data_IF_833548564381
#
_entry.id   IF_833548564381
#
_cell.length_a   1.000
_cell.length_b   1.000
_cell.length_c   1.000
_cell.angle_alpha   90.00
_cell.angle_beta   90.00
_cell.angle_gamma   90.00
#
_symmetry.space_group_name_H-M   'P 1'
#
loop_
_entity.id
_entity.type
_entity.pdbx_description
1 polymer ?
#
# COMPACT_ATOMS: atom_id res chain seq x y z
N UNK A 1 22.53 -0.07 21.20
CA UNK A 1 21.86 -1.41 20.97
C UNK A 1 21.52 -0.86 19.14
N UNK A 2 21.67 -0.87 18.29
CA UNK A 2 21.07 -0.44 16.43
C UNK A 2 19.58 -1.48 16.50
N UNK A 3 18.65 -0.91 16.73
CA UNK A 3 17.31 -1.54 16.48
C UNK A 3 17.07 -2.03 15.05
N UNK A 4 16.82 -3.06 14.93
CA UNK A 4 16.92 -3.64 13.99
C UNK A 4 15.54 -3.92 12.62
N UNK A 5 14.51 -3.40 13.55
CA UNK A 5 13.19 -3.49 12.77
C UNK A 5 13.16 -1.75 12.12
N UNK A 6 11.90 -1.79 11.32
CA UNK A 6 11.23 -0.53 10.95
C UNK A 6 9.87 -0.49 11.94
N UNK A 7 9.00 -1.66 12.13
CA UNK A 7 8.36 -1.64 12.53
C UNK A 7 8.01 -3.45 13.65
N UNK A 8 7.54 -2.68 14.65
CA UNK A 8 7.22 -4.02 15.72
C UNK A 8 6.07 -4.09 15.83
N UNK A 9 4.94 -4.83 15.96
CA UNK A 9 4.02 -4.89 16.40
C UNK A 9 3.75 -6.14 17.63
N UNK A 10 3.18 -5.75 18.52
CA UNK A 10 3.45 -6.71 20.14
C UNK A 10 1.80 -6.79 20.69
N UNK A 11 1.31 -8.58 20.42
CA UNK A 11 0.30 -8.60 21.23
C UNK A 11 -0.96 -7.81 20.33
N UNK A 12 -0.85 -7.26 19.26
CA UNK A 12 -2.08 -6.62 18.71
C UNK A 12 -3.80 -7.24 18.32
N UNK A 13 -4.32 -6.19 18.86
CA UNK A 13 -5.45 -7.14 19.10
C UNK A 13 -6.65 -6.00 18.86
N UNK A 14 -7.82 -5.96 18.01
CA UNK A 14 -8.59 -5.18 17.43
C UNK A 14 -10.24 -5.92 17.66
N UNK A 15 -11.06 -4.80 18.17
CA UNK A 15 -12.56 -5.68 18.18
C UNK A 15 -13.43 -4.03 17.73
N UNK A 16 -14.14 -4.48 17.12
CA UNK A 16 -15.63 -3.36 16.90
C UNK A 16 -16.54 -4.20 17.52
N UNK A 17 -17.22 -3.23 18.57
CA UNK A 17 -18.43 -3.30 19.21
C UNK A 17 -17.75 -4.36 20.72
N UNK A 18 -18.55 -5.64 20.23
CA UNK A 18 -18.19 -7.11 20.92
C UNK A 18 -17.95 -7.70 19.92
N UNK A 19 -17.73 -7.63 18.55
CA UNK A 19 -17.17 -8.76 17.92
C UNK A 19 -15.46 -8.41 17.55
N UNK A 20 -14.90 -9.42 17.74
CA UNK A 20 -13.41 -9.60 17.87
C UNK A 20 -13.04 -9.48 15.82
N UNK A 21 -11.75 -8.90 15.62
CA UNK A 21 -11.45 -9.15 14.49
C UNK A 21 -10.53 -9.61 14.13
N UNK A 22 -8.68 -9.59 14.93
CA UNK A 22 -8.16 -10.57 14.86
C UNK A 22 -8.20 -10.24 16.72
N UNK A 23 -7.02 -10.99 17.26
CA UNK A 23 -6.11 -11.07 18.49
C UNK A 23 -4.72 -11.66 18.32
N UNK A 24 -3.98 -11.04 19.46
CA UNK A 24 -2.08 -11.08 19.76
C UNK A 24 -1.65 -11.56 18.74
N UNK A 25 -1.91 -10.76 17.61
CA UNK A 25 -1.14 -10.54 16.42
C UNK A 25 0.30 -10.12 16.39
N UNK A 26 1.32 -11.00 16.26
CA UNK A 26 2.87 -9.74 16.72
C UNK A 26 3.85 -10.47 15.45
N UNK A 27 4.49 -9.48 14.98
CA UNK A 27 5.66 -9.26 14.11
C UNK A 27 6.18 -8.20 13.94
N UNK A 28 7.46 -8.46 13.42
CA UNK A 28 8.39 -7.32 12.96
C UNK A 28 8.49 -7.20 11.74
N UNK A 29 8.51 -5.87 11.36
CA UNK A 29 9.18 -5.32 9.59
C UNK A 29 10.54 -5.44 9.66
N UNK A 30 11.24 -5.82 9.07
CA UNK A 30 12.71 -5.27 8.74
C UNK A 30 13.01 -4.69 7.43
N UNK A 31 14.10 -3.85 7.82
CA UNK A 31 14.74 -3.65 6.65
C UNK A 31 14.90 -4.51 5.12
N UNK A 32 14.62 -3.94 3.83
CA UNK A 32 14.35 -5.39 3.05
C UNK A 32 13.61 -6.62 2.83
N UNK A 33 12.49 -6.54 3.88
CA UNK A 33 11.44 -7.61 3.90
C UNK A 33 9.85 -7.01 3.62
N UNK A 34 9.31 -8.47 3.01
CA UNK A 34 8.13 -7.64 2.69
C UNK A 34 7.20 -9.13 3.69
N UNK A 35 5.94 -8.41 4.15
CA UNK A 35 5.14 -9.00 5.17
C UNK A 35 3.35 -8.98 4.30
N UNK A 36 3.05 -9.89 3.98
CA UNK A 36 1.43 -10.74 3.40
C UNK A 36 0.73 -10.94 4.37
N UNK A 37 -0.21 -9.59 4.09
CA UNK A 37 -1.69 -10.10 5.92
C UNK A 37 -2.57 -10.30 4.82
N UNK A 38 -2.93 -12.41 4.88
CA UNK A 38 -3.86 -12.87 4.54
C UNK A 38 -5.10 -12.72 5.49
N UNK A 39 -6.22 -13.37 5.07
CA UNK A 39 -7.88 -13.55 5.56
C UNK A 39 -8.60 -13.23 4.83
N UNK A 40 -9.16 -13.89 5.39
CA UNK A 40 -10.95 -13.62 4.63
C UNK A 40 -11.25 -12.07 4.68
N UNK A 41 -12.53 -12.25 3.79
CA UNK A 41 -13.13 -10.62 3.71
C UNK A 41 -13.52 -10.15 5.26
N UNK A 42 -13.39 -9.03 5.34
CA UNK A 42 -13.72 -8.24 6.85
C UNK A 42 -12.62 -9.08 7.84
N UNK A 43 -11.75 -9.89 8.12
CA UNK A 43 -10.70 -10.02 9.14
C UNK A 43 -10.31 -9.36 9.28
N UNK A 44 -10.11 -7.84 8.91
CA UNK A 44 -9.41 -6.78 9.21
C UNK A 44 -8.14 -6.51 8.76
N UNK A 45 -7.63 -7.20 7.54
CA UNK A 45 -6.64 -6.67 6.79
C UNK A 45 -6.43 -5.16 6.48
N UNK A 46 -7.24 -4.26 5.74
CA UNK A 46 -7.50 -3.13 6.38
C UNK A 46 -7.12 -2.18 7.59
N UNK A 47 -8.11 -2.81 8.52
CA UNK A 47 -7.79 -2.22 10.05
C UNK A 47 -6.52 -2.58 10.82
N UNK A 48 -5.83 -3.74 10.10
CA UNK A 48 -4.37 -3.84 10.65
C UNK A 48 -3.18 -2.84 9.97
N UNK A 49 -3.00 -2.59 8.55
CA UNK A 49 -2.69 -1.75 8.00
C UNK A 49 -2.61 -0.23 8.87
N UNK A 50 -4.01 -0.01 8.98
CA UNK A 50 -4.42 1.40 9.70
C UNK A 50 -3.63 1.78 10.72
N UNK A 51 -3.79 -0.04 11.54
CA UNK A 51 -3.14 0.26 12.96
C UNK A 51 -1.34 0.23 12.79
N UNK A 52 -0.61 -0.43 11.85
CA UNK A 52 0.83 -0.23 11.19
C UNK A 52 0.82 1.58 10.80
N UNK A 53 0.00 1.96 10.40
CA UNK A 53 0.07 3.49 10.14
C UNK A 53 -0.19 4.54 11.35
N UNK A 54 -0.80 4.31 12.17
CA UNK A 54 -0.93 4.99 13.52
C UNK A 54 -2.31 5.66 13.07
N UNK A 55 -2.80 5.57 12.24
CA UNK A 55 -4.50 5.77 11.79
C UNK A 55 -5.49 5.30 12.63
N UNK A 56 -5.32 4.60 13.32
CA UNK A 56 -6.25 3.89 14.56
C UNK A 56 -5.60 2.98 15.75
N UNK A 57 -5.92 3.20 16.59
CA UNK A 57 -5.72 2.61 17.71
C UNK A 57 -6.04 1.10 17.84
N UNK A 58 -5.14 0.05 18.33
CA UNK A 58 -5.38 -1.22 18.65
C UNK A 58 -5.96 -1.13 20.01
N UNK A 59 -6.99 -2.07 19.94
CA UNK A 59 -7.75 -2.55 20.81
C UNK A 59 -7.10 -2.81 22.34
N UNK A 60 -5.92 -3.70 21.73
CA UNK A 60 -4.64 -4.23 23.08
C UNK A 60 -3.33 -3.93 22.42
N UNK A 61 -2.62 -4.00 22.70
CA UNK A 61 -0.94 -4.05 22.22
C UNK A 61 -0.33 -2.93 21.84
N UNK A 62 0.79 -2.93 21.15
CA UNK A 62 1.61 -1.38 20.67
C UNK A 62 1.96 -1.68 19.24
N UNK A 63 2.00 -0.88 18.27
CA UNK A 63 3.48 -0.61 17.27
C UNK A 63 4.32 0.55 17.56
N UNK A 64 5.52 0.12 17.58
CA UNK A 64 6.54 1.26 17.70
C UNK A 64 6.79 0.80 15.92
N UNK A 65 7.99 2.30 15.70
CA UNK A 65 7.97 2.64 14.28
C UNK A 65 9.62 2.91 14.61
N UNK A 66 10.49 2.70 13.64
CA UNK A 66 11.76 3.12 13.87
C UNK A 66 11.97 3.57 12.03
N UNK A 67 11.62 3.98 11.72
CA UNK A 67 11.27 4.58 10.59
C UNK A 67 11.85 6.43 10.16
N UNK A 68 13.09 6.37 9.21
CA UNK A 68 13.38 7.72 9.00
C UNK A 68 13.02 8.36 7.86
N UNK A 69 12.71 7.48 6.77
CA UNK A 69 12.24 8.12 5.83
C UNK A 69 10.47 8.06 5.35
N UNK A 70 9.63 7.76 6.38
CA UNK A 70 8.35 7.71 6.61
C UNK A 70 7.98 6.65 5.52
N UNK A 71 6.41 6.58 5.67
CA UNK A 71 5.71 5.61 5.28
C UNK A 71 4.53 5.84 3.92
N UNK A 72 4.61 5.20 2.71
CA UNK A 72 3.80 5.43 1.73
C UNK A 72 2.40 4.35 1.70
N UNK A 73 1.34 5.28 1.97
CA UNK A 73 -0.03 4.19 1.69
C UNK A 73 -0.98 4.21 0.97
N UNK A 74 -0.87 3.39 0.03
CA UNK A 74 -1.99 3.20 -0.98
C UNK A 74 -2.89 2.25 -0.47
N UNK A 75 -4.47 2.89 0.26
CA UNK A 75 -5.69 2.38 0.92
C UNK A 75 -5.99 1.86 -0.60
N UNK A 76 -7.64 0.65 -0.12
CA UNK A 76 -8.40 0.65 -0.68
C UNK A 76 -9.00 0.84 -1.39
N UNK A 77 -9.33 2.20 -1.09
CA UNK A 77 -10.06 3.48 -2.29
C UNK A 77 -9.00 4.44 -2.45
N UNK A 78 -9.21 4.49 -4.14
CA UNK A 78 -7.85 5.21 -4.69
C UNK A 78 -7.41 6.30 -4.05
N UNK A 79 -8.54 7.11 -3.28
CA UNK A 79 -8.01 8.81 -2.44
C UNK A 79 -8.36 9.78 -3.81
N UNK A 80 -8.88 9.68 -4.94
CA UNK A 80 -8.88 10.71 -5.85
C UNK A 80 -10.25 11.24 -6.07
N UNK A 81 -9.55 12.56 -6.18
CA UNK A 81 -11.10 13.50 -6.55
C UNK A 81 -11.14 13.35 -7.81
N UNK A 82 -13.10 12.67 -7.64
CA UNK A 82 -13.73 12.44 -8.86
C UNK A 82 -14.31 13.14 -10.01
N UNK A 83 -14.27 14.50 -9.64
CA UNK A 83 -14.51 15.84 -10.15
C UNK A 83 -13.60 16.42 -10.53
N UNK A 84 -12.35 16.01 -10.36
CA UNK A 84 -11.62 17.14 -11.00
C UNK A 84 -10.85 16.44 -12.23
N UNK A 85 -9.84 16.64 -12.85
CA UNK A 85 -8.65 16.03 -13.55
C UNK A 85 -8.00 15.15 -13.68
N UNK A 86 -7.34 14.34 -14.14
CA UNK A 86 -6.32 13.74 -14.02
C UNK A 86 -5.00 14.23 -13.52
N UNK A 87 -4.55 15.32 -14.01
CA UNK A 87 -3.93 16.40 -14.01
C UNK A 87 -3.89 17.12 -12.44
N UNK A 88 -5.17 17.84 -12.30
CA UNK A 88 -5.75 18.11 -10.73
C UNK A 88 -4.92 17.13 -9.89
N UNK A 89 -5.20 16.01 -10.00
CA UNK A 89 -5.34 15.32 -8.76
C UNK A 89 -3.66 14.98 -8.55
N UNK A 90 -2.58 14.62 -9.49
CA UNK A 90 -1.65 14.66 -9.71
C UNK A 90 -1.37 16.24 -8.81
N UNK A 91 -1.02 17.47 -9.36
CA UNK A 91 -0.78 18.24 -8.29
C UNK A 91 -1.31 18.39 -7.06
N UNK A 92 -2.57 18.05 -6.67
CA UNK A 92 -2.88 17.85 -5.42
C UNK A 92 -2.24 16.70 -4.85
N UNK A 93 -1.21 15.45 -5.15
CA UNK A 93 -0.64 14.87 -4.81
C UNK A 93 1.22 15.10 -4.67
N UNK A 94 1.30 16.14 -4.97
CA UNK A 94 2.70 17.01 -5.41
C UNK A 94 3.55 16.08 -5.39
N UNK A 95 3.10 15.52 -7.18
CA UNK A 95 4.04 15.04 -8.12
C UNK A 95 4.21 15.17 -9.02
N UNK A 96 3.39 15.98 -9.90
CA UNK A 96 3.57 16.55 -10.60
C UNK A 96 4.43 16.85 -11.69
N UNK A 97 5.60 17.68 -10.85
CA UNK A 97 6.89 17.61 -10.90
C UNK A 97 7.82 16.75 -11.18
N UNK A 98 7.72 15.75 -10.66
CA UNK A 98 8.44 13.99 -10.90
C UNK A 98 9.07 14.32 -12.73
N UNK A 99 10.50 13.98 -12.68
CA UNK A 99 10.89 13.81 -14.30
C UNK A 99 10.54 12.34 -14.78
N UNK A 100 10.60 11.35 -13.30
CA UNK A 100 9.91 10.06 -13.99
C UNK A 100 8.55 10.09 -14.66
N UNK A 101 7.25 11.18 -14.07
CA UNK A 101 6.02 11.01 -14.39
C UNK A 101 5.81 10.63 -15.51
N UNK A 102 5.94 11.69 -16.73
CA UNK A 102 5.79 11.06 -17.82
C UNK A 102 6.36 9.73 -18.65
N UNK A 103 7.21 9.43 -18.17
CA UNK A 103 7.64 7.63 -18.91
C UNK A 103 6.50 6.69 -18.02
N UNK A 104 6.63 7.14 -16.41
CA UNK A 104 5.20 6.31 -15.75
C UNK A 104 4.00 6.19 -16.84
N UNK A 105 3.41 7.34 -16.67
CA UNK A 105 1.94 7.50 -17.71
C UNK A 105 1.92 6.80 -18.71
N UNK A 106 3.23 6.95 -19.68
CA UNK A 106 3.12 6.33 -20.77
C UNK A 106 3.64 4.58 -20.70
N UNK A 107 4.07 4.04 -19.72
CA UNK A 107 4.17 3.21 -19.71
C UNK A 107 2.87 2.14 -18.77
N UNK A 108 1.64 3.10 -18.25
CA UNK A 108 0.51 2.49 -17.48
C UNK A 108 -0.42 2.78 -18.73
N UNK A 109 -0.43 3.57 -19.87
CA UNK A 109 -1.19 3.97 -20.89
C UNK A 109 -2.28 5.12 -20.39
N UNK A 110 -1.63 5.81 -19.77
CA UNK A 110 -2.78 7.15 -18.84
C UNK A 110 -2.16 8.60 -19.78
N UNK A 111 -0.70 8.65 -20.59
CA UNK A 111 -0.39 9.61 -21.06
C UNK A 111 -1.37 10.81 -21.67
N UNK A 112 -2.29 9.96 -22.24
CA UNK A 112 -3.10 10.84 -23.34
C UNK A 112 -4.91 10.94 -22.49
N UNK A 113 -4.31 11.06 -21.06
CA UNK A 113 -5.71 11.51 -19.98
C UNK A 113 -5.42 12.39 -19.34
N UNK A 114 -4.41 13.12 -19.08
CA UNK A 114 -4.39 14.05 -18.64
C UNK A 114 -5.19 15.38 -18.15
N UNK A 115 -6.34 15.55 -19.20
CA UNK A 115 -7.45 17.10 -19.13
C UNK A 115 -8.41 15.57 -19.03
N UNK A 116 -8.77 14.36 -19.24
CA UNK A 116 -9.73 13.43 -18.43
C UNK A 116 -10.21 13.09 -17.35
N UNK A 117 -11.58 13.90 -16.73
CA UNK A 117 -11.98 13.98 -15.37
C UNK A 117 -12.39 12.62 -14.96
N UNK A 118 -11.67 12.63 -13.60
CA UNK A 118 -11.53 10.77 -13.28
C UNK A 118 -12.36 10.07 -13.16
N UNK A 119 -14.08 10.73 -12.67
CA UNK A 119 -15.02 9.92 -12.65
C UNK A 119 -15.44 9.54 -14.26
N UNK A 120 -14.33 9.56 -15.14
CA UNK A 120 -15.12 9.18 -16.70
C UNK A 120 -13.81 7.95 -16.74
N UNK A 121 -13.30 7.55 -15.98
CA UNK A 121 -11.95 6.82 -16.68
C UNK A 121 -12.82 4.99 -15.35
N UNK A 122 -12.51 4.16 -16.29
CA UNK A 122 -12.04 2.76 -15.48
C UNK A 122 -11.90 2.76 -14.17
N UNK A 123 -12.43 1.65 -13.19
CA UNK A 123 -11.94 1.70 -12.14
C UNK A 123 -10.39 1.48 -11.79
N UNK A 124 -9.84 0.33 -13.25
CA UNK A 124 -8.49 0.14 -13.56
C UNK A 124 -7.49 1.24 -13.45
N UNK A 125 -8.07 2.52 -14.50
CA UNK A 125 -7.47 3.43 -14.96
C UNK A 125 -7.33 4.19 -13.40
N UNK A 126 -8.10 4.95 -12.82
CA UNK A 126 -8.02 5.19 -11.46
C UNK A 126 -7.68 4.60 -10.93
N UNK A 127 -7.50 3.13 -10.66
CA UNK A 127 -6.55 2.56 -9.58
C UNK A 127 -4.78 2.51 -10.39
N UNK A 128 -4.27 2.69 -11.31
CA UNK A 128 -3.28 3.01 -12.21
C UNK A 128 -2.45 5.07 -11.89
N UNK A 129 -3.95 5.70 -11.79
CA UNK A 129 -3.50 6.77 -11.38
C UNK A 129 -2.93 6.66 -9.64
N UNK A 130 -3.59 6.10 -8.81
CA UNK A 130 -3.83 5.94 -7.34
C UNK A 130 -1.84 5.60 -7.05
N UNK A 131 -1.59 4.17 -8.39
CA UNK A 131 -0.58 4.12 -7.95
C UNK A 131 1.20 4.96 -8.51
N UNK A 132 1.00 6.06 -8.98
CA UNK A 132 1.49 6.58 -9.33
C UNK A 132 2.41 7.73 -8.22
N UNK A 133 1.47 7.37 -7.44
CA UNK A 133 2.42 8.27 -5.93
C UNK A 133 2.97 7.18 -5.14
N UNK A 134 2.71 5.50 -5.57
CA UNK A 134 3.83 4.87 -5.21
C UNK A 134 5.04 4.26 -5.93
N UNK A 135 5.10 4.64 -7.11
CA UNK A 135 6.01 4.45 -7.88
C UNK A 135 6.62 5.76 -7.57
N UNK A 136 7.06 7.04 -7.72
CA UNK A 136 6.99 8.12 -7.35
C UNK A 136 8.00 8.39 -6.12
N UNK A 137 7.91 7.16 -4.89
CA UNK A 137 7.58 7.63 -3.23
C UNK A 137 8.90 7.12 -3.19
N UNK A 138 9.45 7.77 -2.15
CA UNK A 138 11.09 7.63 -1.73
C UNK A 138 10.97 6.97 -0.29
N UNK A 139 9.72 6.67 0.36
CA UNK A 139 9.71 6.20 1.41
C UNK A 139 10.65 5.07 1.73
N UNK A 140 10.92 4.82 2.74
CA UNK A 140 11.35 3.15 3.17
C UNK A 140 10.42 2.24 3.60
N UNK A 141 9.08 2.36 3.60
CA UNK A 141 8.09 1.42 3.76
C UNK A 141 6.88 1.51 2.82
N UNK A 142 6.64 0.68 2.13
CA UNK A 142 5.42 0.85 0.78
C UNK A 142 4.25 0.02 1.92
N UNK A 143 3.20 0.59 2.02
CA UNK A 143 1.92 -0.14 2.53
C UNK A 143 0.91 -0.19 2.14
N UNK A 144 0.41 -1.32 1.40
CA UNK A 144 -0.54 -1.46 -0.02
C UNK A 144 -1.88 -2.49 1.00
N UNK A 145 -2.81 -1.50 0.24
CA UNK A 145 -4.06 -2.54 0.86
C UNK A 145 -4.81 -2.41 -0.52
N UNK A 146 -4.49 -4.23 -0.79
CA UNK A 146 -5.44 -4.68 -2.31
C UNK A 146 -5.08 -3.69 -3.48
N UNK A 147 -3.56 -3.77 -3.74
CA UNK A 147 -2.85 -2.88 -4.55
C UNK A 147 -3.46 -3.31 -6.52
N UNK A 148 -3.51 -5.02 -6.30
CA UNK A 148 -4.09 -5.31 -7.67
C UNK A 148 -5.23 -5.49 -7.88
N UNK A 149 -6.32 -4.83 -7.16
CA UNK A 149 -7.83 -5.26 -7.43
C UNK A 149 -8.23 -4.25 -8.72
N UNK A 150 -8.59 -4.63 -9.35
CA UNK A 150 -9.10 -3.56 -10.78
C UNK A 150 -7.74 -3.47 -11.78
N UNK A 151 -6.57 -4.01 -11.77
CA UNK A 151 -5.59 -3.98 -12.53
C UNK A 151 -5.77 -4.95 -13.59
N UNK A 152 -5.62 -4.81 -15.02
CA UNK A 152 -5.30 -5.87 -16.18
C UNK A 152 -3.68 -6.35 -15.38
N UNK A 153 -4.13 -7.69 -16.44
CA UNK A 153 -2.16 -8.58 -16.06
C UNK A 153 -1.29 -7.71 -16.56
N UNK A 154 -0.93 -6.91 -17.49
CA UNK A 154 0.37 -5.84 -18.15
C UNK A 154 0.18 -5.03 -16.77
N UNK A 155 -0.53 -4.39 -16.07
CA UNK A 155 -0.61 -3.30 -15.00
C UNK A 155 -0.15 -4.22 -13.73
N UNK A 156 -0.86 -5.57 -13.40
CA UNK A 156 -0.14 -6.38 -11.89
C UNK A 156 1.35 -6.80 -12.65
N UNK A 157 1.58 -7.52 -13.42
CA UNK A 157 2.93 -7.43 -13.79
C UNK A 157 3.81 -6.57 -13.47
N UNK A 158 3.81 -5.18 -13.90
CA UNK A 158 4.20 -3.96 -14.23
C UNK A 158 4.59 -3.50 -12.37
N UNK A 159 3.19 -3.81 -11.74
CA UNK A 159 3.26 -3.40 -10.05
C UNK A 159 4.21 -4.29 -9.62
N UNK A 160 4.42 -5.75 -9.93
CA UNK A 160 5.38 -6.58 -9.27
C UNK A 160 6.39 -6.29 -9.43
N UNK A 161 7.08 -5.99 -10.55
CA UNK A 161 8.19 -5.87 -10.66
C UNK A 161 8.89 -4.60 -10.48
N UNK A 162 7.72 -3.95 -10.15
CA UNK A 162 8.34 -2.58 -9.74
C UNK A 162 8.56 -2.53 -7.78
N UNK A 163 7.53 -3.82 -7.42
CA UNK A 163 7.77 -3.83 -5.81
C UNK A 163 9.20 -4.60 -5.94
N UNK A 164 9.73 -5.78 -6.32
CA UNK A 164 10.75 -6.49 -6.33
C UNK A 164 11.80 -5.84 -6.66
N UNK A 165 11.87 -4.68 -7.40
CA UNK A 165 12.82 -3.74 -7.42
C UNK A 165 13.17 -3.22 -6.08
N UNK A 166 11.82 -2.56 -5.62
CA UNK A 166 12.23 -1.81 -4.75
C UNK A 166 12.46 -2.21 -3.05
N UNK A 167 12.30 -3.64 -3.42
CA UNK A 167 12.87 -4.72 -2.04
C UNK A 167 14.62 -4.39 -2.41
N UNK A 168 14.83 -4.70 -3.75
CA UNK A 168 16.19 -5.45 -4.19
C UNK A 168 17.36 -3.18 -3.45
N UNK A 169 16.35 -2.54 -3.45
CA UNK A 169 16.71 -1.59 -2.48
C UNK A 169 16.51 -1.04 -1.64
N UNK A 170 16.44 -2.04 -1.00
CA UNK A 170 16.35 -1.95 0.77
C UNK A 170 15.02 -1.05 1.29
N UNK A 171 13.83 -1.27 0.62
CA UNK A 171 12.86 -0.52 0.90
C UNK A 171 12.16 -2.10 1.21
N UNK A 172 11.10 -1.91 2.09
CA UNK A 172 10.41 -2.91 2.99
C UNK A 172 9.00 -2.48 2.25
N UNK A 173 8.10 -4.02 2.50
CA UNK A 173 6.56 -3.85 2.25
C UNK A 173 5.99 -4.54 2.93
N UNK A 174 4.70 -3.99 2.82
CA UNK A 174 3.48 -4.51 3.79
C UNK A 174 2.47 -4.64 2.84
N UNK A 175 1.56 -5.68 2.57
CA UNK A 175 0.52 -5.36 1.86
C UNK A 175 -0.83 -6.52 2.18
N UNK A 176 -1.37 -6.58 1.68
CA UNK A 176 -2.93 -7.28 1.83
C UNK A 176 -3.24 -7.34 0.39
N UNK A 177 -3.38 -8.92 -0.21
CA UNK A 177 -3.61 -9.13 -1.42
C UNK A 177 -4.04 -10.48 -1.48
N UNK A 178 -5.41 -10.75 -2.39
CA UNK A 178 -5.94 -11.84 -2.55
C UNK A 178 -5.04 -12.59 -4.02
N UNK A 179 -4.90 -11.70 -4.71
CA UNK A 179 -3.94 -12.30 -5.34
C UNK A 179 -1.99 -12.31 -5.43
N UNK A 180 -1.23 -13.16 -5.91
CA UNK A 180 -0.24 -13.66 -5.52
C UNK A 180 0.54 -12.79 -6.07
N UNK A 181 1.65 -11.93 -5.59
CA UNK A 181 2.47 -11.16 -6.29
C UNK A 181 4.03 -11.62 -6.66
N UNK A 182 3.94 -12.82 -6.12
CA UNK A 182 5.30 -13.50 -6.15
C UNK A 182 6.45 -12.41 -5.46
N UNK A 183 6.17 -12.22 -4.38
CA UNK A 183 7.26 -11.57 -3.44
C UNK A 183 7.48 -12.50 -2.69
N UNK A 184 8.93 -12.29 -2.50
CA UNK A 184 9.44 -13.43 -0.48
C UNK A 184 8.83 -12.39 0.67
N UNK A 185 7.89 -13.13 0.40
CA UNK A 185 6.91 -12.37 1.87
C UNK A 185 6.88 -13.31 2.80
N UNK A 186 6.59 -12.60 3.93
CA UNK A 186 6.02 -13.27 5.53
C UNK A 186 5.08 -13.20 5.31
N UNK A 187 3.98 -14.31 5.87
CA UNK A 187 3.01 -14.38 5.69
C UNK A 187 1.68 -14.13 7.66
N UNK A 188 1.25 -13.40 7.15
CA UNK A 188 0.32 -12.97 8.50
C UNK A 188 -1.03 -13.35 8.44
N UNK A 189 -1.64 -14.35 9.18
CA UNK A 189 -2.94 -14.88 9.04
C UNK A 189 -3.87 -14.31 9.77
N UNK A 190 -4.97 -13.52 9.54
CA UNK A 190 -6.08 -12.71 10.49
C UNK A 190 -7.12 -14.02 10.92
N UNK A 191 -7.18 -15.29 10.00
CA UNK A 191 -8.77 -15.92 10.29
C UNK A 191 -8.25 -16.97 11.40
N UNK A 192 -7.32 -16.77 11.90
CA UNK A 192 -6.73 -17.43 13.53
C UNK A 192 -7.25 -16.94 14.72
#
# INVERSE_FOLDING_TARGET
>A
MTMTYLIKAENISYKINEKKLFQNISFEVNSNSAIHITGSNGSGKTTLLRIILGISKPTRGTVETNLTSGMCYLGHKNALKQYLTVEDNLILQSIQHNNALDTLLKDIDLYDKLDVVVSNLSFGQQKKIALLKVFLNESELLVLDEPCVGLDGKAQNFLTSFLQEELAKNKSIIFSSHINLNLDAKSINLDN
#
